data_IF_705197215571
#
_entry.id   IF_705197215571
#
_cell.length_a   1.000
_cell.length_b   1.000
_cell.length_c   1.000
_cell.angle_alpha   90.00
_cell.angle_beta   90.00
_cell.angle_gamma   90.00
#
_symmetry.space_group_name_H-M   'P 1'
#
loop_
_entity.id
_entity.type
_entity.pdbx_description
1 polymer ?
#
# COMPACT_ATOMS: atom_id res chain seq x y z
N UNK A 1 8.07 -3.05 4.77
CA UNK A 1 8.39 -4.19 5.46
C UNK A 1 9.46 -5.77 5.26
N UNK A 2 8.65 -5.88 4.10
CA UNK A 2 10.04 -7.08 3.66
C UNK A 2 10.01 -7.09 2.34
N UNK A 3 10.35 -5.70 1.71
CA UNK A 3 11.76 -5.06 0.49
C UNK A 3 12.75 -4.91 1.19
N UNK A 4 12.97 -4.53 2.92
CA UNK A 4 14.21 -3.91 3.66
C UNK A 4 14.39 -5.34 4.30
N UNK A 5 14.46 -6.76 3.39
CA UNK A 5 14.48 -8.29 4.17
C UNK A 5 15.66 -8.73 2.85
N UNK A 6 16.16 -8.36 2.31
CA UNK A 6 16.95 -9.01 0.93
C UNK A 6 18.63 -8.92 1.77
N UNK A 7 18.99 -8.55 2.48
CA UNK A 7 20.45 -8.64 3.10
C UNK A 7 20.61 -9.69 4.27
N UNK A 8 19.27 -10.39 4.45
CA UNK A 8 19.15 -11.18 5.69
C UNK A 8 19.97 -12.21 6.53
N UNK A 9 21.10 -12.85 5.62
CA UNK A 9 22.04 -13.75 5.94
C UNK A 9 22.95 -13.65 7.19
N UNK A 10 22.69 -12.57 7.87
CA UNK A 10 23.21 -12.23 8.62
C UNK A 10 23.10 -12.55 10.54
N UNK A 11 21.84 -13.04 10.62
CA UNK A 11 21.07 -13.44 11.79
C UNK A 11 20.04 -14.87 11.99
N UNK A 12 20.59 -15.87 12.78
CA UNK A 12 20.02 -16.93 13.28
C UNK A 12 18.31 -16.92 12.79
N UNK A 13 17.54 -15.93 13.27
CA UNK A 13 16.50 -15.89 13.58
C UNK A 13 15.43 -14.91 12.15
N UNK A 14 16.53 -15.09 11.47
CA UNK A 14 16.33 -14.09 10.29
C UNK A 14 15.99 -15.32 8.73
N UNK A 15 17.39 -16.15 8.58
CA UNK A 15 16.97 -17.46 8.17
C UNK A 15 15.95 -18.83 8.75
N UNK A 16 15.75 -18.27 9.70
CA UNK A 16 14.40 -19.06 10.06
C UNK A 16 12.80 -18.21 9.15
N UNK A 17 12.83 -16.96 9.20
CA UNK A 17 12.03 -16.47 9.00
C UNK A 17 11.76 -16.94 7.36
N UNK A 18 12.67 -16.42 6.34
CA UNK A 18 13.05 -16.58 5.30
C UNK A 18 12.93 -18.05 5.01
N UNK A 19 13.01 -19.05 5.63
CA UNK A 19 12.58 -20.39 5.18
C UNK A 19 11.17 -20.74 5.91
N UNK A 20 10.28 -20.01 6.61
CA UNK A 20 9.08 -20.37 6.55
C UNK A 20 8.50 -19.19 5.22
N UNK A 21 8.80 -18.02 4.89
CA UNK A 21 8.35 -17.63 3.68
C UNK A 21 8.56 -17.66 2.18
N UNK A 22 9.12 -19.24 2.52
CA UNK A 22 9.81 -19.58 0.97
C UNK A 22 10.84 -18.42 0.25
N UNK A 23 11.22 -17.87 0.73
CA UNK A 23 12.26 -16.78 0.14
C UNK A 23 13.78 -17.05 -0.02
N UNK A 24 14.34 -16.21 -1.33
CA UNK A 24 15.40 -16.66 -1.48
C UNK A 24 16.39 -15.50 -1.36
N UNK A 25 17.47 -15.49 -1.57
CA UNK A 25 18.67 -15.12 -1.98
C UNK A 25 18.50 -13.26 -2.72
N UNK A 26 17.87 -14.04 -4.02
CA UNK A 26 18.18 -12.55 -4.78
C UNK A 26 16.67 -11.85 -4.57
N UNK A 27 16.86 -10.70 -4.71
CA UNK A 27 15.56 -9.62 -4.95
C UNK A 27 15.27 -9.56 -6.22
N UNK A 28 15.66 -9.83 -7.31
CA UNK A 28 14.89 -10.02 -8.83
C UNK A 28 14.10 -11.22 -8.90
N UNK A 29 14.21 -12.00 -8.36
CA UNK A 29 13.10 -13.46 -8.10
C UNK A 29 11.67 -12.37 -8.25
N UNK A 30 11.81 -11.54 -7.15
CA UNK A 30 10.47 -10.30 -6.92
C UNK A 30 9.80 -9.57 -7.53
N UNK A 31 9.24 -9.31 -8.68
CA UNK A 31 9.25 -8.44 -9.52
C UNK A 31 8.46 -6.85 -8.88
N UNK A 32 7.78 -7.22 -8.06
CA UNK A 32 6.55 -6.45 -7.65
C UNK A 32 7.61 -5.87 -6.43
N UNK A 33 8.72 -5.71 -6.00
CA UNK A 33 9.53 -5.36 -5.37
C UNK A 33 10.85 -4.40 -5.80
N UNK A 34 11.01 -5.14 -7.26
CA UNK A 34 12.54 -5.00 -8.03
C UNK A 34 12.67 -4.39 -9.31
N UNK A 35 11.63 -3.37 -9.55
CA UNK A 35 11.40 -2.52 -10.62
C UNK A 35 12.28 -1.45 -9.98
N UNK A 36 12.66 -0.87 -9.12
CA UNK A 36 12.77 0.64 -8.54
C UNK A 36 14.73 -0.02 -7.80
N UNK A 37 15.01 1.17 -6.65
CA UNK A 37 16.32 0.42 -6.17
C UNK A 37 16.21 0.06 -5.16
N UNK A 38 17.10 -1.12 -4.93
CA UNK A 38 17.30 -2.15 -3.94
C UNK A 38 17.66 -1.97 -2.58
N UNK A 39 18.26 -0.99 -2.49
CA UNK A 39 19.24 -0.64 -1.46
C UNK A 39 18.97 1.03 -1.23
N UNK A 40 19.11 1.69 -0.03
CA UNK A 40 19.22 3.20 0.46
C UNK A 40 20.52 3.25 0.96
N UNK A 41 21.78 4.22 0.54
CA UNK A 41 22.60 4.40 1.10
C UNK A 41 22.54 4.76 2.74
N UNK A 42 22.96 4.42 3.21
CA UNK A 42 23.44 4.35 5.15
C UNK A 42 22.15 3.83 5.79
N UNK A 43 21.41 2.91 5.54
CA UNK A 43 20.16 2.06 5.69
C UNK A 43 20.76 0.83 5.43
N UNK A 44 20.77 -0.20 7.01
CA UNK A 44 20.84 -1.55 7.32
C UNK A 44 19.36 -2.27 7.27
N UNK A 45 19.05 -2.81 5.95
CA UNK A 45 18.18 -3.57 6.19
C UNK A 45 18.12 -4.67 6.85
N UNK A 46 18.87 -5.15 7.29
CA UNK A 46 19.00 -6.57 8.37
C UNK A 46 19.07 -5.76 9.95
N UNK A 47 19.65 -5.00 10.10
CA UNK A 47 19.36 -3.99 11.24
C UNK A 47 17.69 -3.57 11.51
N UNK A 48 17.67 -2.80 10.63
CA UNK A 48 15.79 -2.64 10.99
C UNK A 48 14.95 -3.41 10.78
N UNK A 49 14.99 -4.45 10.28
CA UNK A 49 14.25 -5.71 10.58
C UNK A 49 14.57 -6.11 11.80
N UNK A 50 15.35 -6.64 12.63
CA UNK A 50 15.94 -6.48 13.37
C UNK A 50 14.77 -5.74 14.86
N UNK A 51 14.81 -4.37 14.32
CA UNK A 51 14.16 -3.66 15.46
C UNK A 51 12.69 -3.51 15.02
N UNK A 52 12.31 -3.99 13.82
CA UNK A 52 11.26 -3.99 13.36
C UNK A 52 10.42 -5.02 14.27
N UNK A 53 11.31 -6.44 14.17
CA UNK A 53 10.76 -7.77 14.51
C UNK A 53 10.49 -7.42 16.84
N UNK A 54 11.66 -6.76 17.05
CA UNK A 54 11.42 -6.49 18.29
C UNK A 54 10.42 -5.37 18.63
N UNK A 55 10.08 -4.36 17.89
CA UNK A 55 8.94 -3.65 17.92
C UNK A 55 7.52 -4.48 18.15
N UNK A 56 7.42 -5.37 17.29
CA UNK A 56 6.39 -6.45 17.51
C UNK A 56 5.81 -6.88 18.56
N UNK A 57 7.50 -7.18 19.41
CA UNK A 57 7.30 -8.27 20.65
C UNK A 57 6.61 -6.92 21.68
N UNK A 58 7.55 -5.97 21.87
CA UNK A 58 6.95 -4.22 22.47
C UNK A 58 5.29 -4.01 22.67
N UNK A 59 4.94 -4.15 21.16
CA UNK A 59 3.32 -3.55 20.88
C UNK A 59 2.38 -4.79 21.16
N UNK A 60 3.04 -6.01 21.92
CA UNK A 60 2.23 -6.92 22.33
C UNK A 60 1.99 -7.59 21.52
N UNK A 61 2.24 -8.20 20.00
CA UNK A 61 1.98 -9.08 18.56
C UNK A 61 2.42 -10.62 19.78
N UNK A 62 1.15 -11.57 18.97
CA UNK A 62 1.40 -12.39 19.35
C UNK A 62 2.76 -13.61 18.57
N UNK A 63 3.46 -14.61 18.45
CA UNK A 63 4.36 -14.98 17.86
C UNK A 63 3.78 -15.50 16.63
N UNK A 64 2.31 -15.46 16.70
CA UNK A 64 1.52 -16.29 15.50
C UNK A 64 1.21 -15.33 14.66
N UNK A 65 0.89 -14.33 15.63
CA UNK A 65 0.83 -12.92 14.80
C UNK A 65 1.38 -12.64 13.66
N UNK A 66 2.87 -11.94 14.54
CA UNK A 66 4.30 -12.31 13.89
C UNK A 66 4.22 -12.89 12.51
N UNK A 67 4.63 -14.11 12.53
CA UNK A 67 4.98 -15.55 11.66
C UNK A 67 2.98 -14.66 10.63
N UNK A 68 2.00 -14.71 10.75
CA UNK A 68 1.40 -14.75 9.89
C UNK A 68 1.48 -12.86 8.76
N UNK A 69 1.90 -12.11 9.54
CA UNK A 69 2.29 -10.81 8.57
C UNK A 69 3.47 -11.32 7.66
N UNK A 70 4.59 -11.73 8.14
CA UNK A 70 5.80 -12.16 7.36
C UNK A 70 5.16 -13.25 6.50
N UNK A 71 4.16 -14.01 6.71
CA UNK A 71 3.66 -15.29 5.71
C UNK A 71 3.37 -14.29 4.54
N UNK A 72 1.96 -13.26 4.82
CA UNK A 72 1.35 -12.11 4.18
C UNK A 72 1.82 -11.72 3.36
N UNK A 73 3.05 -10.99 4.01
CA UNK A 73 3.83 -9.97 3.13
C UNK A 73 5.05 -10.68 2.28
N UNK A 74 5.66 -11.85 2.23
CA UNK A 74 5.72 -12.68 1.42
C UNK A 74 5.39 -13.38 0.59
N UNK A 75 3.74 -13.31 0.62
CA UNK A 75 2.81 -14.11 -0.46
C UNK A 75 2.78 -13.11 -1.63
N UNK A 76 2.18 -11.84 -1.13
CA UNK A 76 2.41 -10.94 -1.58
C UNK A 76 3.38 -10.32 -2.67
N UNK A 77 4.85 -10.95 -2.69
CA UNK A 77 6.12 -10.95 -3.23
C UNK A 77 5.99 -11.92 -4.00
N UNK A 78 5.78 -13.24 -3.58
CA UNK A 78 5.41 -14.20 -4.56
C UNK A 78 4.25 -14.11 -5.66
N UNK A 79 3.35 -13.63 -5.19
CA UNK A 79 2.27 -13.20 -6.27
C UNK A 79 3.25 -12.35 -7.66
N UNK A 80 3.91 -11.27 -7.21
CA UNK A 80 4.75 -10.97 -8.30
C UNK A 80 5.59 -11.78 -9.57
N UNK A 81 5.73 -12.80 -9.20
CA UNK A 81 6.77 -13.69 -9.91
C UNK A 81 5.46 -14.96 -10.69
N UNK A 82 4.46 -14.76 -10.15
CA UNK A 82 3.03 -15.50 -11.06
C UNK A 82 3.02 -15.18 -12.43
N UNK A 83 3.34 -15.95 -13.66
CA UNK A 83 3.06 -15.83 -14.91
C UNK A 83 1.98 -16.73 -15.62
N UNK A 84 1.76 -16.11 -16.46
CA UNK A 84 0.23 -16.62 -17.55
C UNK A 84 0.76 -16.08 -18.88
N UNK A 85 0.06 -17.06 -19.74
CA UNK A 85 0.44 -17.14 -21.03
C UNK A 85 -0.87 -17.26 -21.75
N UNK A 86 -1.07 -17.27 -23.25
CA UNK A 86 -2.08 -17.94 -23.85
C UNK A 86 -1.43 -18.17 -24.92
N UNK A 87 -2.39 -19.04 -25.78
CA UNK A 87 -2.19 -20.31 -26.60
C UNK A 87 -2.58 -20.33 -27.79
N UNK A 88 -1.62 -19.56 -28.91
CA UNK A 88 -1.95 -19.52 -30.56
C UNK A 88 -3.29 -18.34 -30.78
N UNK A 89 -4.58 -18.33 -30.65
CA UNK A 89 -5.50 -17.72 -30.74
C UNK A 89 -6.98 -18.11 -29.77
N UNK A 90 -6.31 -18.78 -29.04
CA UNK A 90 -7.66 -18.89 -27.86
C UNK A 90 -7.44 -17.81 -26.91
N UNK A 91 -8.71 -17.12 -26.14
CA UNK A 91 -8.29 -15.60 -25.75
C UNK A 91 -8.35 -15.87 -24.44
N UNK A 92 -8.24 -16.96 -23.80
CA UNK A 92 -8.42 -17.81 -22.36
C UNK A 92 -6.56 -18.13 -22.19
N UNK A 93 -6.33 -17.45 -20.68
CA UNK A 93 -5.09 -17.37 -20.37
C UNK A 93 -5.04 -18.67 -19.61
N UNK A 94 -3.51 -19.02 -19.56
CA UNK A 94 -3.00 -20.52 -18.81
C UNK A 94 -1.70 -20.07 -18.03
N UNK A 95 -1.70 -21.06 -16.99
CA UNK A 95 -0.45 -20.69 -16.25
C UNK A 95 0.67 -20.92 -16.48
N UNK A 96 1.98 -20.39 -16.66
CA UNK A 96 3.34 -20.57 -17.34
C UNK A 96 3.95 -21.32 -16.19
N UNK A 97 3.94 -22.24 -15.28
CA UNK A 97 4.71 -22.65 -14.14
C UNK A 97 3.22 -22.52 -12.88
N UNK A 98 3.89 -23.27 -12.50
CA UNK A 98 2.85 -22.92 -10.90
C UNK A 98 3.82 -22.71 -9.59
N UNK A 99 5.31 -23.33 -9.67
CA UNK A 99 6.18 -22.86 -8.61
C UNK A 99 5.77 -21.75 -7.38
N UNK A 100 5.57 -20.55 -8.21
CA UNK A 100 5.29 -19.34 -7.26
C UNK A 100 3.80 -19.47 -6.89
N UNK A 101 2.85 -19.72 -7.55
CA UNK A 101 1.77 -20.41 -6.97
C UNK A 101 1.13 -21.55 -5.47
N UNK A 102 2.27 -22.37 -6.10
CA UNK A 102 2.37 -22.91 -4.92
C UNK A 102 2.89 -22.51 -3.82
N UNK A 103 3.78 -21.76 -3.77
CA UNK A 103 4.22 -20.81 -2.39
C UNK A 103 3.32 -19.63 -1.98
N UNK A 104 2.66 -19.34 -2.91
CA UNK A 104 1.43 -18.31 -2.44
C UNK A 104 0.59 -18.92 -1.03
N UNK A 105 -0.23 -20.21 -2.36
CA UNK A 105 -0.66 -21.24 -1.44
C UNK A 105 -0.91 -21.83 -0.22
N UNK A 106 0.63 -22.25 -0.24
CA UNK A 106 1.09 -22.58 1.21
C UNK A 106 0.98 -21.88 2.55
N UNK A 107 1.36 -20.22 1.75
CA UNK A 107 1.84 -19.25 2.66
C UNK A 107 0.43 -18.71 3.21
N UNK A 108 -0.82 -19.05 2.47
CA UNK A 108 -1.95 -17.86 2.67
C UNK A 108 -3.33 -19.69 3.16
N UNK A 109 -2.31 -20.44 3.41
CA UNK A 109 -3.58 -21.35 3.50
C UNK A 109 -4.44 -21.96 2.71
N UNK A 110 -4.55 -21.83 1.56
CA UNK A 110 -5.20 -22.16 0.47
C UNK A 110 -4.56 -23.37 -0.22
N UNK A 111 -5.45 -24.08 -1.22
CA UNK A 111 -5.14 -25.20 -2.01
C UNK A 111 -4.81 -24.10 -4.05
N UNK A 112 -3.67 -24.60 -4.45
CA UNK A 112 -2.95 -23.81 -4.77
C UNK A 112 -3.55 -24.16 -6.70
N UNK A 113 -4.54 -25.75 -6.67
CA UNK A 113 -5.24 -25.79 -8.25
C UNK A 113 -6.52 -24.91 -7.85
N UNK A 114 -6.96 -24.55 -6.81
CA UNK A 114 -8.64 -23.77 -6.56
C UNK A 114 -8.14 -22.35 -6.59
N UNK A 115 -6.77 -22.08 -6.05
CA UNK A 115 -6.29 -20.29 -6.37
C UNK A 115 -5.87 -20.18 -8.20
N UNK A 116 -5.50 -21.30 -8.53
CA UNK A 116 -4.76 -20.84 -10.24
C UNK A 116 -6.50 -21.19 -10.99
N UNK A 117 -7.66 -21.94 -10.41
CA UNK A 117 -8.60 -22.00 -11.26
C UNK A 117 -9.89 -20.74 -11.11
N UNK A 118 -9.64 -20.16 -9.97
CA UNK A 118 -10.38 -18.72 -9.52
C UNK A 118 -9.71 -17.54 -9.93
N UNK A 119 -8.20 -17.81 -10.50
CA UNK A 119 -7.79 -16.70 -10.91
C UNK A 119 -8.18 -16.61 -12.84
N UNK A 120 -7.76 -17.92 -13.33
CA UNK A 120 -7.74 -18.33 -14.75
C UNK A 120 -9.73 -17.95 -15.12
N UNK A 121 -10.82 -18.62 -14.26
CA UNK A 121 -11.45 -18.91 -14.08
C UNK A 121 -12.92 -18.17 -12.85
N UNK A 122 -12.57 -17.26 -12.49
CA UNK A 122 -13.75 -16.83 -11.80
C UNK A 122 -15.40 -16.95 -11.88
N UNK A 123 -15.85 -17.28 -10.99
CA UNK A 123 -17.25 -17.11 -10.70
C UNK A 123 -17.65 -16.11 -10.70
N UNK A 124 -19.07 -15.21 -11.54
CA UNK A 124 -19.36 -14.14 -11.19
C UNK A 124 -21.19 -14.48 -11.04
N UNK A 125 -21.24 -13.61 -9.99
CA UNK A 125 -22.72 -13.43 -9.35
C UNK A 125 -23.01 -12.96 -10.65
N UNK A 126 -24.61 -13.52 -11.72
CA UNK A 126 -25.66 -12.69 -12.11
C UNK A 126 -26.85 -12.50 -11.34
N UNK A 127 -27.40 -11.89 -11.41
CA UNK A 127 -28.85 -11.97 -10.57
C UNK A 127 -28.17 -13.13 -9.37
N UNK A 128 -29.01 -14.35 -9.64
CA UNK A 128 -29.43 -14.76 -8.53
C UNK A 128 -28.55 -16.08 -9.09
N UNK A 129 -27.61 -16.64 -9.85
CA UNK A 129 -26.63 -17.52 -10.46
C UNK A 129 -25.37 -16.89 -10.16
N UNK A 130 -24.28 -17.84 -10.46
CA UNK A 130 -23.19 -18.16 -10.49
C UNK A 130 -22.39 -18.83 -11.94
N UNK A 131 -21.99 -17.46 -12.97
CA UNK A 131 -21.43 -18.22 -13.85
C UNK A 131 -20.14 -18.38 -14.34
N UNK A 132 -19.51 -19.14 -14.59
CA UNK A 132 -17.70 -19.22 -14.84
C UNK A 132 -16.99 -18.24 -15.89
N UNK A 133 -16.26 -17.38 -15.79
CA UNK A 133 -16.08 -16.50 -17.08
C UNK A 133 -14.20 -16.79 -17.07
N UNK A 134 -14.12 -17.15 -17.72
CA UNK A 134 -12.53 -17.35 -18.78
C UNK A 134 -11.94 -15.52 -18.89
N UNK A 135 -10.72 -15.71 -18.27
CA UNK A 135 -9.81 -14.55 -18.53
C UNK A 135 -9.04 -14.26 -19.19
N UNK A 136 -8.62 -13.17 -19.97
CA UNK A 136 -7.58 -13.19 -20.80
C UNK A 136 -6.43 -12.68 -19.77
N UNK A 137 -4.83 -13.23 -20.76
CA UNK A 137 -3.48 -13.06 -20.00
C UNK A 137 -3.52 -11.74 -18.99
N UNK A 138 -4.12 -10.46 -19.71
CA UNK A 138 -3.81 -9.62 -18.88
C UNK A 138 -5.07 -8.75 -17.86
N UNK A 139 -6.29 -9.72 -17.77
CA UNK A 139 -7.28 -9.31 -17.08
C UNK A 139 -6.74 -9.69 -15.68
N UNK A 140 -5.55 -11.52 -15.98
CA UNK A 140 -5.14 -12.34 -14.71
C UNK A 140 -4.05 -11.50 -14.30
N UNK A 141 -2.95 -10.75 -14.94
CA UNK A 141 -2.00 -10.33 -14.18
C UNK A 141 -2.65 -9.19 -13.93
N UNK A 142 -3.27 -8.63 -14.08
CA UNK A 142 -4.14 -7.23 -13.35
C UNK A 142 -4.49 -7.66 -12.02
N UNK A 143 -5.48 -8.84 -12.02
CA UNK A 143 -5.76 -9.48 -10.57
C UNK A 143 -5.06 -9.77 -10.07
N UNK A 144 -4.31 -10.19 -10.66
CA UNK A 144 -3.06 -10.53 -9.24
C UNK A 144 -2.65 -9.34 -8.87
N UNK A 145 -2.37 -8.32 -9.51
CA UNK A 145 -1.77 -7.32 -8.84
C UNK A 145 -3.05 -6.50 -8.09
N UNK A 146 -3.93 -6.44 -8.76
CA UNK A 146 -4.98 -5.84 -7.81
C UNK A 146 -5.28 -6.75 -6.05
N UNK A 147 -5.00 -7.96 -6.13
CA UNK A 147 -5.27 -8.70 -5.18
C UNK A 147 -3.80 -8.71 -4.14
N UNK A 148 -2.47 -8.43 -4.47
CA UNK A 148 -1.42 -8.56 -4.22
C UNK A 148 -1.53 -6.78 -3.33
N UNK A 149 -2.36 -5.68 -4.03
CA UNK A 149 -1.82 -4.29 -3.34
C UNK A 149 -3.28 -4.83 -2.44
N UNK A 150 -4.47 -5.10 -2.65
CA UNK A 150 -5.42 -5.25 -1.62
C UNK A 150 -5.28 -6.23 -0.73
N UNK A 151 -4.47 -7.11 -0.51
CA UNK A 151 -4.05 -8.05 0.51
C UNK A 151 -2.83 -6.86 1.44
N UNK A 152 -1.70 -6.33 0.72
CA UNK A 152 -0.78 -5.68 1.78
C UNK A 152 -1.60 -4.01 2.30
N UNK A 153 -2.63 -3.43 1.97
CA UNK A 153 -3.96 -2.57 2.19
C UNK A 153 -4.26 -2.74 3.68
N UNK A 154 -5.10 -4.15 3.06
CA UNK A 154 -5.79 -4.63 4.46
C UNK A 154 -4.68 -5.26 5.75
N UNK A 155 -3.86 -5.60 5.72
CA UNK A 155 -2.35 -5.93 6.22
C UNK A 155 -1.89 -4.66 6.78
N UNK A 156 -1.96 -3.74 6.26
CA UNK A 156 -0.99 -2.35 6.80
C UNK A 156 -2.70 -1.64 7.57
N UNK A 157 -3.45 -1.82 7.37
CA UNK A 157 -4.75 -1.71 8.23
C UNK A 157 -5.02 -1.91 9.76
N UNK A 158 -4.46 -3.60 9.01
CA UNK A 158 -4.55 -4.51 10.53
C UNK A 158 -3.21 -3.87 11.66
N UNK A 159 -2.23 -3.80 11.08
CA UNK A 159 -1.00 -3.68 11.72
C UNK A 159 -1.37 -2.06 12.91
N UNK A 160 -1.71 -0.75 11.76
CA UNK A 160 -2.19 0.25 12.44
C UNK A 160 -3.76 0.14 13.56
N UNK A 161 -4.47 -0.69 13.21
CA UNK A 161 -5.61 -1.00 14.23
C UNK A 161 -4.37 -1.55 15.46
N UNK A 162 -4.00 -2.98 15.52
CA UNK A 162 -3.01 -3.17 16.59
C UNK A 162 -2.10 -2.38 17.54
N UNK A 163 -1.41 -1.67 16.53
CA UNK A 163 -0.58 -0.31 17.26
C UNK A 163 -1.56 0.40 18.22
N UNK A 164 -3.02 0.86 17.69
CA UNK A 164 -3.68 2.01 18.50
C UNK A 164 -4.44 1.06 19.19
N UNK A 165 -4.84 -0.21 19.26
CA UNK A 165 -5.06 -1.15 20.72
C UNK A 165 -4.31 -1.13 21.76
N UNK A 166 -2.91 -0.82 21.39
CA UNK A 166 -1.68 -0.87 22.49
C UNK A 166 -1.44 0.74 23.14
N UNK A 167 -2.13 1.89 22.12
CA UNK A 167 -2.27 3.11 22.89
C UNK A 167 -3.38 3.33 23.74
N UNK A 168 -4.63 2.90 23.44
CA UNK A 168 -5.55 3.10 24.15
C UNK A 168 -5.96 2.86 25.81
N UNK A 169 -5.55 4.00 26.52
CA UNK A 169 -5.84 4.20 27.70
C UNK A 169 -7.51 3.77 28.76
N UNK A 170 -8.18 3.66 27.64
CA UNK A 170 -9.65 3.68 28.07
C UNK A 170 -10.43 4.45 29.04
N UNK A 171 -9.28 5.85 28.81
CA UNK A 171 -9.93 6.46 29.45
C UNK A 171 -10.98 7.90 28.99
N UNK A 172 -11.91 9.13 29.71
CA UNK A 172 -13.21 9.81 28.80
C UNK A 172 -11.96 10.46 28.19
N UNK A 173 -11.88 10.34 26.89
CA UNK A 173 -11.74 12.06 26.10
C UNK A 173 -12.06 12.76 25.52
N UNK A 174 -11.95 14.09 25.86
CA UNK A 174 -12.66 15.31 25.36
C UNK A 174 -11.73 15.92 24.18
N UNK A 175 -10.89 16.43 24.56
CA UNK A 175 -9.71 17.04 23.09
C UNK A 175 -8.81 16.05 22.65
N UNK A 176 -8.22 16.12 21.56
CA UNK A 176 -7.15 15.80 21.17
C UNK A 176 -6.48 16.80 20.45
N UNK A 177 -5.36 16.28 20.07
CA UNK A 177 -3.77 17.16 18.89
C UNK A 177 -3.38 16.37 18.33
N UNK A 178 -3.79 16.70 16.97
CA UNK A 178 -3.57 15.95 15.79
C UNK A 178 -2.15 16.05 15.62
N UNK A 179 -1.30 15.23 15.20
CA UNK A 179 -0.17 15.59 14.72
C UNK A 179 0.08 15.09 12.98
N UNK A 180 -0.47 15.73 11.80
CA UNK A 180 -0.28 15.18 10.29
C UNK A 180 1.37 15.53 10.16
N UNK A 181 1.99 13.81 9.72
CA UNK A 181 2.71 13.64 9.17
C UNK A 181 2.30 13.10 7.71
N UNK A 182 2.75 13.22 6.79
CA UNK A 182 2.24 13.05 5.39
C UNK A 182 3.41 13.69 4.28
N UNK A 183 4.33 12.58 3.30
CA UNK A 183 4.69 13.06 1.89
C UNK A 183 4.70 14.65 1.59
N UNK A 184 5.51 15.59 1.62
CA UNK A 184 5.51 16.42 0.90
C UNK A 184 5.08 16.39 -0.69
N UNK A 185 5.27 17.87 -1.32
CA UNK A 185 5.19 17.35 -2.71
C UNK A 185 6.04 16.83 -3.24
N UNK A 186 5.69 16.14 -4.15
CA UNK A 186 6.79 15.20 -4.97
C UNK A 186 7.30 15.98 -6.46
N UNK A 187 8.50 15.81 -6.76
CA UNK A 187 9.09 16.28 -8.11
C UNK A 187 10.13 15.98 -8.65
N UNK A 188 9.62 14.92 -9.77
CA UNK A 188 10.71 13.87 -10.04
C UNK A 188 10.68 13.77 -11.62
N UNK A 189 11.67 13.54 -12.50
CA UNK A 189 11.75 13.07 -13.76
C UNK A 189 10.56 12.49 -14.15
N UNK A 190 9.95 11.60 -13.87
CA UNK A 190 8.61 10.74 -13.92
C UNK A 190 7.80 11.22 -12.92
N UNK A 191 6.53 11.16 -13.17
CA UNK A 191 5.62 11.68 -12.13
C UNK A 191 4.65 10.89 -12.52
N UNK A 192 4.35 9.52 -11.84
CA UNK A 192 3.13 8.63 -12.24
C UNK A 192 1.83 9.38 -11.22
N UNK A 193 0.67 8.58 -11.30
CA UNK A 193 -0.65 8.58 -10.70
C UNK A 193 -0.16 8.73 -8.98
N UNK A 194 0.70 8.24 -8.81
CA UNK A 194 0.94 8.08 -7.35
C UNK A 194 1.33 9.96 -7.09
N UNK A 195 1.67 10.20 -7.78
CA UNK A 195 2.66 11.47 -7.51
C UNK A 195 1.69 12.68 -7.76
N UNK A 196 0.83 12.37 -8.53
CA UNK A 196 -0.69 13.22 -8.87
C UNK A 196 -1.54 12.88 -7.86
N UNK A 197 -1.59 11.70 -6.59
CA UNK A 197 -2.64 12.02 -5.88
C UNK A 197 -1.86 12.62 -4.62
N UNK A 198 -0.35 12.06 -4.33
CA UNK A 198 0.14 13.24 -3.14
C UNK A 198 -0.15 14.45 -3.28
N UNK A 199 0.66 14.51 -4.50
CA UNK A 199 0.65 16.34 -5.31
C UNK A 199 -0.86 16.90 -5.10
N UNK A 200 -1.89 16.20 -5.07
CA UNK A 200 -3.34 16.67 -5.03
C UNK A 200 -3.50 16.65 -3.79
N UNK A 201 -3.22 15.61 -2.43
CA UNK A 201 -3.00 16.19 -1.11
C UNK A 201 -2.29 17.07 -0.55
N UNK A 202 -1.43 17.51 -1.19
CA UNK A 202 -0.59 18.66 -0.56
C UNK A 202 -1.05 19.84 -0.97
N UNK A 203 -1.92 20.20 -2.21
CA UNK A 203 -2.25 21.35 -2.84
C UNK A 203 -3.57 21.64 -1.98
N UNK A 204 -4.44 20.66 -1.54
CA UNK A 204 -5.18 21.20 -0.03
C UNK A 204 -4.88 21.22 0.82
N UNK A 205 -3.63 20.84 1.51
CA UNK A 205 -3.46 21.02 2.57
C UNK A 205 -2.63 22.04 2.77
N UNK A 206 -1.88 22.80 1.34
CA UNK A 206 -1.33 24.16 1.37
C UNK A 206 -2.74 25.04 1.37
N UNK A 207 -4.06 24.66 0.75
CA UNK A 207 -5.00 25.98 0.37
C UNK A 207 -5.61 25.79 2.22
N UNK A 208 -5.94 24.82 3.05
CA UNK A 208 -6.16 24.64 4.37
C UNK A 208 -5.07 25.63 5.56
N UNK A 209 -4.15 25.28 5.12
CA UNK A 209 -2.62 26.17 5.76
C UNK A 209 -3.15 27.73 5.26
N UNK A 210 -3.12 28.30 4.30
CA UNK A 210 -3.65 29.69 4.01
C UNK A 210 -4.38 29.90 4.32
N UNK A 211 -6.20 29.08 3.97
CA UNK A 211 -6.92 29.68 4.70
C UNK A 211 -6.87 29.64 6.39
N UNK A 212 -6.44 28.68 6.99
CA UNK A 212 -6.52 28.82 8.33
C UNK A 212 -5.39 30.26 9.39
N UNK A 213 -4.37 30.09 8.25
CA UNK A 213 -3.28 31.17 8.31
C UNK A 213 -3.86 32.61 8.28
N UNK A 214 -4.55 33.59 7.16
CA UNK A 214 -5.16 34.43 7.19
C UNK A 214 -6.13 35.06 8.21
N UNK A 215 -6.94 33.72 8.41
CA UNK A 215 -8.27 33.75 9.16
C UNK A 215 -7.20 34.57 10.62
N UNK A 216 -5.95 33.96 11.18
CA UNK A 216 -5.64 34.34 12.11
C UNK A 216 -4.98 35.62 12.31
N UNK A 217 -4.84 36.06 11.02
CA UNK A 217 -4.17 36.86 10.78
C UNK A 217 -4.75 37.91 10.87
N UNK A 218 -5.75 38.11 10.25
CA UNK A 218 -7.10 39.12 10.35
C UNK A 218 -7.80 38.78 11.37
N UNK A 219 -7.54 38.09 12.22
CA UNK A 219 -8.67 38.20 13.84
C UNK A 219 -7.33 39.19 14.51
N UNK A 220 -6.13 39.16 14.18
CA UNK A 220 -5.04 40.15 15.11
C UNK A 220 -4.89 41.55 14.61
N UNK A 221 -4.95 41.69 13.10
CA UNK A 221 -4.93 43.01 12.85
C UNK A 221 -6.37 43.65 13.52
N UNK A 222 -7.14 42.58 13.23
CA UNK A 222 -8.56 43.74 13.93
C UNK A 222 -8.61 43.44 15.44
N UNK A 223 -8.14 42.77 16.22
CA UNK A 223 -7.19 43.02 17.62
C UNK A 223 -6.82 44.18 18.27
N UNK A 224 -5.86 44.70 17.09
CA UNK A 224 -4.86 45.69 17.04
C UNK A 224 -5.31 47.03 16.35
N UNK A 225 -6.88 47.22 15.85
CA UNK A 225 -6.80 47.86 15.58
C UNK A 225 -6.18 48.53 13.83
N UNK A 226 -5.56 47.78 13.48
CA UNK A 226 -5.01 48.13 11.86
C UNK A 226 -5.57 48.14 11.32
N UNK A 227 -5.96 48.92 9.91
CA UNK A 227 -6.75 49.00 9.32
C UNK A 227 -6.08 47.83 7.56
N UNK A 228 -6.78 46.98 7.63
CA UNK A 228 -6.45 45.84 7.04
C UNK A 228 -7.68 45.74 5.96
N UNK A 229 -7.30 45.45 4.46
CA UNK A 229 -8.32 45.23 3.30
C UNK A 229 -8.21 43.72 3.36
N UNK A 230 -9.30 43.31 3.36
CA UNK A 230 -9.67 41.94 2.99
C UNK A 230 -9.24 41.53 1.80
N UNK A 231 -8.76 40.60 1.75
CA UNK A 231 -7.93 39.79 0.19
C UNK A 231 -7.94 38.00 0.96
N UNK A 232 -8.85 37.66 -0.16
CA UNK A 232 -9.27 35.92 0.08
C UNK A 232 -8.13 35.18 -0.62
N UNK A 233 -7.40 34.65 0.09
CA UNK A 233 -6.27 33.96 -0.45
C UNK A 233 -6.74 32.36 -0.50
N UNK A 234 -8.11 32.16 0.21
CA UNK A 234 -8.12 31.09 0.40
C UNK A 234 -8.35 30.30 -1.04
N UNK A 235 -8.62 31.61 -1.90
CA UNK A 235 -9.02 30.55 -3.61
C UNK A 235 -7.63 30.80 -4.25
N UNK A 236 -6.85 30.93 -4.00
CA UNK A 236 -5.61 31.00 -5.29
C UNK A 236 -5.23 29.76 -5.33
N UNK A 237 -5.14 28.72 -4.68
CA UNK A 237 -5.13 27.40 -5.20
C UNK A 237 -6.78 26.66 -5.70
N UNK A 238 -7.87 27.49 -5.78
CA UNK A 238 -8.71 26.56 -5.91
C UNK A 238 -8.95 26.30 -7.01
N UNK A 239 -8.45 26.95 -7.75
CA UNK A 239 -8.49 26.50 -8.88
C UNK A 239 -7.96 25.17 -9.38
N UNK A 240 -6.47 25.04 -9.44
CA UNK A 240 -6.12 23.72 -9.24
C UNK A 240 -6.64 22.53 -8.75
N UNK A 241 -7.34 22.71 -7.79
CA UNK A 241 -8.22 21.91 -6.72
C UNK A 241 -8.75 21.55 -7.76
N UNK A 242 -10.17 22.29 -8.09
CA UNK A 242 -11.22 22.28 -9.08
C UNK A 242 -10.77 21.50 -10.19
N UNK A 243 -9.75 21.67 -10.88
CA UNK A 243 -9.26 20.79 -11.87
C UNK A 243 -8.47 19.42 -12.11
N UNK A 244 -8.56 19.19 -10.92
CA UNK A 244 -8.31 18.06 -10.41
C UNK A 244 -9.72 16.91 -9.90
N UNK A 245 -10.24 17.96 -9.61
CA UNK A 245 -12.05 16.88 -8.31
C UNK A 245 -12.94 17.24 -9.12
N UNK A 246 -13.57 18.22 -9.91
CA UNK A 246 -14.77 18.59 -10.52
C UNK A 246 -14.43 18.00 -11.58
N UNK A 247 -15.70 16.82 -12.10
CA UNK A 247 -15.85 16.30 -12.74
C UNK A 247 -16.86 16.82 -13.49
N UNK A 248 -16.69 17.70 -14.68
CA UNK A 248 -17.25 18.36 -15.61
C UNK A 248 -18.19 17.53 -16.03
N UNK A 249 -19.37 16.54 -15.63
CA UNK A 249 -20.77 15.86 -16.71
C UNK A 249 -21.17 16.41 -17.32
N UNK A 250 -20.60 17.20 -18.55
CA UNK A 250 -21.55 17.95 -19.27
C UNK A 250 -20.90 17.45 -21.02
N UNK A 251 -20.33 16.22 -21.15
CA UNK A 251 -20.33 15.49 -22.09
C UNK A 251 -19.74 14.32 -21.94
N UNK A 252 -20.69 12.92 -21.69
CA UNK A 252 -21.41 11.69 -22.88
C UNK A 252 -22.65 11.70 -22.18
#
# INVERSE_FOLDING_TARGET
MLCFAFNLNNCINVLLITAMCFLGDNIYDYYNVSQGKITIPGVDDAEEFTLTDQAFDVLGFTQEEKNDIYKITAAVMHMGGMKFKQRGREEQAEADGTAEGDRVAKLLGVDCTDLYKNLLKPRIKVGNEFVTQGRNKDQVLYSVGAMSKGMFDRLFKFLVKKCNETLDTKQKRQHFIGVLDIAGFEIFDYNGFEQLCINFTNEKLQQFFNHHMFILEQEEYKREGINWTFIDFGMDLQATIELIEKVDIQCW
#
